data_IF_293413161817
#
_entry.id   IF_293413161817
#
_cell.length_a   1.000
_cell.length_b   1.000
_cell.length_c   1.000
_cell.angle_alpha   90.00
_cell.angle_beta   90.00
_cell.angle_gamma   90.00
#
_symmetry.space_group_name_H-M   'P 1'
#
loop_
_entity.id
_entity.type
_entity.pdbx_description
1 polymer ?
#
# COMPACT_ATOMS: atom_id res chain seq x y z
N UNK A 1 17.88 45.94 -8.98
CA UNK A 1 17.64 44.71 -7.51
C UNK A 1 17.62 43.20 -7.94
N UNK A 2 18.61 42.42 -6.83
CA UNK A 2 18.92 40.91 -8.06
C UNK A 2 17.25 40.03 -7.38
N UNK A 3 16.85 39.67 -8.36
CA UNK A 3 15.30 38.89 -8.63
C UNK A 3 15.69 37.86 -7.94
N UNK A 4 14.84 37.36 -6.65
CA UNK A 4 14.41 36.12 -5.75
C UNK A 4 14.83 34.91 -7.05
N UNK A 5 15.84 34.12 -6.43
CA UNK A 5 15.94 32.72 -7.13
C UNK A 5 15.36 31.84 -5.72
N UNK A 6 14.28 31.33 -6.50
CA UNK A 6 13.85 30.18 -5.17
C UNK A 6 14.83 29.31 -4.35
N UNK A 7 15.47 29.20 -3.02
CA UNK A 7 16.37 28.21 -2.45
C UNK A 7 15.60 27.09 -2.50
N UNK A 8 15.59 26.00 -3.25
CA UNK A 8 14.91 24.79 -2.78
C UNK A 8 15.68 24.27 -1.90
N UNK A 9 15.70 24.48 -1.11
CA UNK A 9 16.19 23.95 0.64
C UNK A 9 15.60 22.39 -0.03
N UNK A 10 16.23 21.48 0.02
CA UNK A 10 15.29 19.70 0.17
C UNK A 10 15.14 20.22 1.50
N UNK A 11 13.34 20.28 1.44
CA UNK A 11 12.57 19.88 2.63
C UNK A 11 12.92 18.62 3.19
N UNK A 12 13.17 18.58 4.09
CA UNK A 12 13.24 17.02 4.68
C UNK A 12 11.98 15.95 4.56
N UNK A 13 12.32 14.50 4.75
CA UNK A 13 11.44 13.77 4.03
C UNK A 13 9.58 13.74 4.05
N UNK A 14 9.17 14.43 3.47
CA UNK A 14 8.13 14.82 3.16
C UNK A 14 6.84 13.32 3.63
N UNK A 15 6.47 13.72 4.86
CA UNK A 15 5.24 12.69 5.13
C UNK A 15 3.76 13.36 4.87
N UNK A 16 2.90 12.53 3.78
CA UNK A 16 1.86 12.96 4.11
C UNK A 16 0.92 11.48 5.06
N UNK A 17 -0.02 12.02 5.57
CA UNK A 17 -0.66 11.32 6.60
C UNK A 17 -2.25 11.40 5.77
N UNK A 18 -2.98 10.27 5.40
CA UNK A 18 -4.69 10.11 5.02
C UNK A 18 -5.33 9.21 6.12
N UNK A 19 -6.59 9.86 6.00
CA UNK A 19 -7.79 8.58 6.62
C UNK A 19 -8.43 8.37 4.98
N UNK A 20 -8.33 7.06 5.06
CA UNK A 20 -9.35 6.43 4.35
C UNK A 20 -10.07 5.58 4.43
N UNK A 21 -11.09 5.02 3.58
CA UNK A 21 -12.13 3.22 3.68
C UNK A 21 -11.47 2.59 2.82
N UNK A 22 -10.71 1.46 2.95
CA UNK A 22 -10.90 0.32 2.24
C UNK A 22 -12.12 0.19 0.95
N UNK A 23 -12.12 -0.04 0.19
CA UNK A 23 -13.28 -0.38 -0.67
C UNK A 23 -14.04 -1.27 -0.70
N UNK A 24 -14.89 -1.99 -1.81
CA UNK A 24 -15.70 -3.32 -1.45
C UNK A 24 -14.76 -4.48 -2.46
N UNK A 25 -13.42 -4.21 -3.11
CA UNK A 25 -12.59 -4.56 -3.60
C UNK A 25 -11.45 -5.00 -2.70
N UNK A 26 -11.40 -4.93 -1.83
CA UNK A 26 -10.25 -4.66 -0.53
C UNK A 26 -9.23 -3.42 -1.09
N UNK A 27 -9.77 -2.41 -1.90
CA UNK A 27 -8.33 -1.17 -2.57
C UNK A 27 -8.44 -0.12 -1.67
N UNK A 28 -7.56 1.05 -1.86
CA UNK A 28 -7.57 2.13 -1.79
C UNK A 28 -6.95 3.23 -2.55
N UNK A 29 -7.18 3.64 -3.13
CA UNK A 29 -6.78 4.64 -4.10
C UNK A 29 -5.77 6.28 -3.76
N UNK A 30 -4.52 6.11 -4.18
CA UNK A 30 -3.80 7.21 -3.98
C UNK A 30 -3.20 7.99 -5.12
N UNK A 31 -3.09 9.51 -4.90
CA UNK A 31 -2.86 10.05 -5.94
C UNK A 31 -1.29 10.36 -5.90
N UNK A 32 -0.27 9.97 -6.63
CA UNK A 32 1.25 10.31 -6.28
C UNK A 32 1.75 10.31 -7.90
N UNK A 33 2.51 11.84 -7.70
CA UNK A 33 3.25 12.47 -8.80
C UNK A 33 2.09 12.89 -9.76
N UNK A 34 0.91 13.22 -9.25
CA UNK A 34 -0.58 13.66 -10.28
C UNK A 34 -1.07 12.25 -10.91
N UNK A 35 -0.52 11.08 -10.83
CA UNK A 35 -1.62 9.63 -11.20
C UNK A 35 -2.20 9.35 -9.90
N UNK A 36 -3.60 8.49 -10.19
CA UNK A 36 -3.79 7.91 -9.54
C UNK A 36 -3.09 5.95 -9.37
N UNK A 37 -3.29 5.57 -8.24
CA UNK A 37 -2.64 4.38 -8.13
C UNK A 37 -3.36 3.83 -7.05
N UNK A 38 -3.62 2.20 -7.37
CA UNK A 38 -4.92 1.61 -6.98
C UNK A 38 -3.67 0.21 -5.44
N UNK A 39 -4.07 0.83 -4.32
CA UNK A 39 -2.98 -0.03 -3.52
C UNK A 39 -4.35 -1.00 -3.32
N UNK A 40 -3.67 -2.38 -3.57
CA UNK A 40 -4.29 -3.41 -2.78
C UNK A 40 -3.67 -4.47 -1.84
N UNK A 41 -5.08 -3.84 -0.35
CA UNK A 41 -4.96 -4.22 0.98
C UNK A 41 -5.52 -5.68 0.74
N UNK A 42 -6.45 -5.93 0.62
CA UNK A 42 -7.28 -7.16 0.46
C UNK A 42 -8.49 -7.16 0.84
N UNK A 43 -9.61 -8.12 0.30
CA UNK A 43 -10.68 -8.10 0.75
C UNK A 43 -11.63 -8.36 1.72
N UNK A 44 -10.70 -8.93 2.53
CA UNK A 44 -10.80 -9.27 3.92
C UNK A 44 -10.88 -7.68 5.05
N UNK A 45 -10.50 -7.12 4.14
CA UNK A 45 -10.08 -5.51 4.84
C UNK A 45 -11.00 -4.91 4.39
N UNK A 46 -12.36 -5.06 3.57
CA UNK A 46 -12.96 -4.33 3.25
C UNK A 46 -13.83 -3.38 4.16
N UNK A 47 -14.21 -2.46 3.58
CA UNK A 47 -14.79 -0.98 4.63
C UNK A 47 -13.93 -0.79 5.53
N UNK A 48 -12.93 -1.57 6.37
CA UNK A 48 -12.52 -1.21 7.36
C UNK A 48 -11.87 0.38 7.00
N UNK A 49 -11.53 1.20 8.03
CA UNK A 49 -11.08 2.73 8.10
C UNK A 49 -9.74 2.65 8.18
N UNK A 50 -9.07 3.51 7.50
CA UNK A 50 -7.37 2.92 7.52
C UNK A 50 -6.65 4.38 7.70
N UNK A 51 -5.53 4.29 8.45
CA UNK A 51 -4.51 5.51 8.15
C UNK A 51 -3.47 5.29 7.20
N UNK A 52 -2.98 6.01 6.18
CA UNK A 52 -2.70 5.89 4.89
C UNK A 52 -1.49 6.74 5.20
N UNK A 53 -0.08 5.98 5.43
CA UNK A 53 0.95 6.95 5.78
C UNK A 53 2.01 6.95 4.20
N UNK A 54 2.18 7.96 3.82
CA UNK A 54 3.24 7.60 2.37
C UNK A 54 4.22 8.88 2.59
N UNK A 55 5.21 8.48 2.87
CA UNK A 55 6.54 8.55 2.32
C UNK A 55 7.45 8.14 1.42
N UNK A 56 7.42 9.69 0.07
CA UNK A 56 7.81 9.14 -0.99
C UNK A 56 7.12 8.25 -1.44
N UNK A 57 7.59 7.38 -2.30
CA UNK A 57 7.29 6.31 -2.56
C UNK A 57 6.70 5.20 -1.68
N UNK A 58 7.09 5.21 -0.69
CA UNK A 58 6.97 4.39 0.67
C UNK A 58 5.42 4.33 0.70
N UNK A 59 4.60 3.53 1.30
CA UNK A 59 3.32 3.61 1.56
C UNK A 59 2.67 2.30 2.48
N UNK A 60 2.65 2.97 3.72
CA UNK A 60 1.81 2.05 4.74
C UNK A 60 0.26 2.22 4.78
N UNK A 61 0.03 1.47 5.12
CA UNK A 61 -1.46 1.19 5.34
C UNK A 61 -2.13 0.52 6.75
N UNK A 62 -2.56 1.37 7.71
CA UNK A 62 -2.57 0.75 9.06
C UNK A 62 -4.27 1.27 9.65
N UNK A 63 -4.64 -0.04 10.36
CA UNK A 63 -6.37 0.23 10.90
C UNK A 63 -6.17 1.60 11.36
N UNK A 64 -7.58 2.39 11.60
CA UNK A 64 -7.38 3.21 12.58
C UNK A 64 -7.76 3.26 14.01
N UNK A 65 -8.28 1.92 13.97
CA UNK A 65 -8.78 2.20 15.65
C UNK A 65 -7.88 1.36 16.47
N UNK A 66 -7.15 0.71 16.18
CA UNK A 66 -6.27 -0.47 16.45
C UNK A 66 -4.35 -0.41 16.50
N UNK A 67 -4.11 0.22 15.14
CA UNK A 67 -2.80 0.50 15.00
C UNK A 67 -2.04 -0.57 14.06
N UNK A 68 -2.60 -2.06 13.81
CA UNK A 68 -2.15 -2.98 13.02
C UNK A 68 -2.08 -2.53 11.65
N UNK A 69 -0.75 -2.98 11.15
CA UNK A 69 -0.26 -2.55 9.50
C UNK A 69 -0.94 -4.10 9.11
N UNK A 70 -1.93 -3.42 8.10
CA UNK A 70 -2.70 -4.17 7.48
C UNK A 70 -2.13 -4.56 5.75
N UNK A 71 -0.97 -3.34 5.83
CA UNK A 71 -0.02 -3.71 4.18
C UNK A 71 1.07 -2.66 3.99
N UNK A 72 2.23 -3.11 3.49
CA UNK A 72 2.68 -1.48 3.04
C UNK A 72 3.29 -2.05 1.21
N UNK A 73 3.75 -0.76 0.76
CA UNK A 73 3.80 -0.73 -0.22
C UNK A 73 4.94 0.56 -0.86
N UNK A 74 5.39 -0.02 -2.22
CA UNK A 74 6.37 0.53 -2.63
C UNK A 74 5.67 0.93 -3.94
N UNK A 75 5.94 2.18 -4.08
CA UNK A 75 4.92 3.33 -5.53
C UNK A 75 5.92 2.82 -6.62
N UNK A 76 5.65 1.80 -7.51
CA UNK A 76 5.56 1.86 -9.03
C UNK A 76 5.33 2.80 -9.61
N UNK A 77 6.41 3.80 -10.25
CA UNK A 77 5.62 4.77 -11.24
C UNK A 77 4.88 4.49 -12.54
N UNK A 78 5.74 3.26 -12.90
CA UNK A 78 5.01 3.10 -13.93
C UNK A 78 3.71 1.64 -14.26
N UNK A 79 3.08 1.00 -12.83
CA UNK A 79 2.19 1.01 -12.96
C UNK A 79 1.42 1.51 -12.39
N UNK A 80 -0.08 1.51 -12.79
CA UNK A 80 -1.48 1.82 -11.93
C UNK A 80 -1.54 1.09 -11.11
N UNK A 81 -1.70 -0.06 -10.54
CA UNK A 81 -1.96 -1.19 -9.68
C UNK A 81 -0.56 -1.39 -8.57
N UNK A 82 -0.62 -1.49 -6.97
CA UNK A 82 0.28 -1.50 -6.50
C UNK A 82 0.25 -2.52 -5.52
N UNK A 83 0.78 -3.91 -5.97
CA UNK A 83 0.61 -4.74 -4.93
C UNK A 83 1.41 -4.45 -3.57
N UNK A 84 0.75 -5.35 -2.56
CA UNK A 84 1.41 -5.50 -1.04
C UNK A 84 2.68 -5.81 -1.17
N UNK A 85 3.67 -5.36 -0.27
CA UNK A 85 4.85 -5.99 -0.40
C UNK A 85 4.82 -7.21 0.32
N UNK A 86 5.31 -8.34 -0.18
CA UNK A 86 5.90 -10.14 0.07
C UNK A 86 6.62 -10.14 1.50
N UNK A 87 5.48 -10.06 2.67
CA UNK A 87 6.47 -10.63 3.87
C UNK A 87 6.18 -11.94 3.60
N UNK A 88 7.20 -12.38 3.26
CA UNK A 88 7.79 -13.97 3.10
C UNK A 88 8.28 -14.75 4.83
N UNK A 89 7.50 -15.46 4.95
CA UNK A 89 7.93 -16.53 5.50
C UNK A 89 7.59 -17.75 4.79
N UNK A 90 8.53 -18.24 3.72
CA UNK A 90 8.99 -19.74 3.29
C UNK A 90 7.87 -20.07 2.66
N UNK A 91 7.68 -20.88 1.86
CA UNK A 91 7.48 -21.83 0.35
C UNK A 91 6.64 -22.57 1.37
N UNK A 92 4.74 -22.09 0.54
CA UNK A 92 3.46 -23.06 0.95
C UNK A 92 3.83 -24.35 0.28
N UNK A 93 4.63 -25.55 1.55
CA UNK A 93 4.46 -26.64 0.32
C UNK A 93 3.46 -27.19 0.61
N UNK A 94 2.20 -27.05 0.40
CA UNK A 94 1.43 -28.30 0.38
C UNK A 94 1.37 -29.23 -0.26
N UNK A 95 2.25 -30.24 0.42
CA UNK A 95 2.34 -31.80 0.35
C UNK A 95 0.94 -32.32 -0.48
N UNK A 96 0.05 -32.70 -1.78
CA UNK A 96 -0.72 -33.54 -1.96
C UNK A 96 -0.35 -34.83 -2.07
N UNK A 97 -1.05 -35.39 -0.95
CA UNK A 97 -1.24 -36.80 -0.95
C UNK A 97 -1.98 -37.33 -1.64
N UNK A 98 -2.21 -37.56 -2.78
CA UNK A 98 -3.34 -38.19 -3.64
C UNK A 98 -3.50 -39.93 -3.61
N UNK A 99 -4.19 -40.06 -1.95
CA UNK A 99 -4.26 -41.48 -2.01
C UNK A 99 -5.42 -41.90 -3.13
N UNK A 100 -5.34 -42.63 -4.33
CA UNK A 100 -6.10 -43.22 -5.49
C UNK A 100 -7.33 -43.85 -4.51
N UNK A 101 -8.30 -43.32 -4.07
CA UNK A 101 -9.59 -43.95 -3.54
C UNK A 101 -10.84 -43.97 -4.40
N UNK A 102 -10.69 -44.72 -5.60
CA UNK A 102 -11.95 -45.33 -6.48
C UNK A 102 -11.80 -46.66 -6.88
N UNK A 103 -13.17 -47.29 -6.36
CA UNK A 103 -13.25 -48.56 -6.71
C UNK A 103 -13.64 -49.16 -8.13
#
# INVERSE_FOLDING_TARGET
TPKAAPSIASQGEHWRVRTDRVDADGKVTLRHAGRLRHLGIGRAHKHKRIIVLVREADVTAVEHGTGEILAEFTIDPTRGYQPKKQNTPGPKTGGVNDVPTHP
#
